data_IF_944168089845
#
_entry.id   IF_944168089845
#
_cell.length_a   1.000
_cell.length_b   1.000
_cell.length_c   1.000
_cell.angle_alpha   90.00
_cell.angle_beta   90.00
_cell.angle_gamma   90.00
#
_symmetry.space_group_name_H-M   'P 1'
#
loop_
_entity.id
_entity.type
_entity.pdbx_description
1 polymer ?
#
# COMPACT_ATOMS: atom_id res chain seq x y z
N UNK A 1 -68.28 22.02 -31.17
CA UNK A 1 -68.35 20.89 -32.54
C UNK A 1 -66.83 20.81 -32.40
N UNK A 2 -66.12 19.43 -31.85
CA UNK A 2 -64.87 18.43 -32.52
C UNK A 2 -64.03 18.81 -32.47
N UNK A 3 -62.57 18.72 -31.90
CA UNK A 3 -62.39 17.25 -31.80
C UNK A 3 -61.00 17.19 -32.71
N UNK A 4 -59.91 16.66 -32.42
CA UNK A 4 -58.72 15.57 -32.57
C UNK A 4 -57.60 16.09 -32.49
N UNK A 5 -57.15 15.62 -31.04
CA UNK A 5 -56.48 14.86 -30.62
C UNK A 5 -55.44 13.59 -31.52
N UNK A 6 -54.40 13.98 -31.69
CA UNK A 6 -53.51 12.41 -31.98
C UNK A 6 -51.92 13.27 -31.55
N UNK A 7 -51.73 13.22 -30.22
CA UNK A 7 -50.95 11.74 -29.98
C UNK A 7 -49.56 10.92 -30.58
N UNK A 8 -48.73 11.33 -29.93
CA UNK A 8 -47.42 10.50 -29.35
C UNK A 8 -46.20 10.85 -29.97
N UNK A 9 -44.91 10.99 -29.58
CA UNK A 9 -43.74 9.95 -30.03
C UNK A 9 -43.13 9.44 -28.19
N UNK A 10 -43.55 8.19 -28.63
CA UNK A 10 -42.33 7.27 -28.21
C UNK A 10 -41.60 7.26 -29.27
N UNK A 11 -40.25 7.14 -28.40
CA UNK A 11 -39.07 6.65 -29.38
C UNK A 11 -38.09 7.73 -29.18
N UNK A 12 -37.44 7.53 -28.02
CA UNK A 12 -35.58 7.78 -27.42
C UNK A 12 -35.37 7.26 -26.47
N UNK A 13 -35.94 6.58 -26.09
CA UNK A 13 -35.30 6.32 -24.04
C UNK A 13 -34.20 5.45 -24.66
N UNK A 14 -34.27 4.44 -25.42
CA UNK A 14 -33.60 3.25 -25.80
C UNK A 14 -31.74 3.58 -26.73
N UNK A 15 -31.41 4.95 -26.72
CA UNK A 15 -30.58 4.92 -27.02
C UNK A 15 -29.34 5.59 -26.61
N UNK A 16 -29.63 6.45 -25.34
CA UNK A 16 -28.64 7.03 -24.36
C UNK A 16 -28.61 6.13 -23.32
N UNK A 17 -29.05 4.96 -22.89
CA UNK A 17 -28.49 4.26 -22.10
C UNK A 17 -27.46 3.17 -22.65
N UNK A 18 -27.30 3.11 -23.48
CA UNK A 18 -25.66 2.18 -24.30
C UNK A 18 -24.84 2.63 -24.67
N UNK A 19 -24.67 4.27 -24.64
CA UNK A 19 -24.05 5.24 -24.72
C UNK A 19 -23.11 5.28 -23.14
N UNK A 20 -23.74 5.28 -22.19
CA UNK A 20 -23.48 5.69 -21.00
C UNK A 20 -23.06 4.43 -20.18
N UNK A 21 -23.04 2.99 -20.58
CA UNK A 21 -22.35 1.72 -20.45
C UNK A 21 -20.66 1.82 -21.22
N UNK A 22 -21.38 2.35 -22.21
CA UNK A 22 -19.99 2.08 -23.22
C UNK A 22 -18.98 3.12 -22.54
N UNK A 23 -19.19 3.72 -22.04
CA UNK A 23 -17.95 4.76 -21.61
C UNK A 23 -17.40 4.54 -20.30
N UNK A 24 -18.10 3.70 -19.58
CA UNK A 24 -17.59 3.20 -18.19
C UNK A 24 -17.12 2.40 -18.07
N UNK A 25 -17.33 1.25 -19.05
CA UNK A 25 -16.58 -0.35 -19.48
C UNK A 25 -15.21 0.18 -20.35
N UNK A 26 -14.80 1.38 -21.17
CA UNK A 26 -13.51 1.58 -21.18
C UNK A 26 -12.65 2.13 -20.15
N UNK A 27 -12.99 2.90 -19.24
CA UNK A 27 -12.42 3.37 -18.17
C UNK A 27 -12.19 2.39 -17.55
N UNK A 28 -12.78 0.89 -17.19
CA UNK A 28 -12.53 -0.11 -16.28
C UNK A 28 -11.30 -0.32 -16.90
N UNK A 29 -11.41 -1.14 -18.36
CA UNK A 29 -10.24 -1.77 -19.02
C UNK A 29 -8.80 -1.00 -18.89
N UNK A 30 -8.85 0.45 -19.14
CA UNK A 30 -7.58 0.83 -19.18
C UNK A 30 -6.95 1.13 -17.95
N UNK A 31 -7.80 1.08 -16.71
CA UNK A 31 -7.10 0.98 -15.43
C UNK A 31 -6.44 -0.24 -15.13
N UNK A 32 -7.42 -1.52 -15.32
CA UNK A 32 -6.76 -2.68 -15.51
C UNK A 32 -5.62 -3.29 -16.18
N UNK A 33 -5.39 -2.83 -16.97
CA UNK A 33 -4.08 -2.76 -18.05
C UNK A 33 -2.61 -2.31 -17.86
N UNK A 34 -3.43 -1.35 -16.70
CA UNK A 34 -2.09 -1.11 -15.82
C UNK A 34 -1.43 -1.78 -14.45
N UNK A 35 -2.23 -2.49 -13.78
CA UNK A 35 -1.66 -3.31 -13.28
C UNK A 35 -1.18 -4.70 -13.72
N UNK A 36 -1.72 -5.24 -15.15
CA UNK A 36 -1.34 -6.38 -15.80
C UNK A 36 0.39 -5.83 -15.94
N UNK A 37 0.32 -4.49 -16.84
CA UNK A 37 2.03 -4.48 -17.12
C UNK A 37 3.21 -4.17 -15.89
N UNK A 38 2.85 -4.39 -14.86
CA UNK A 38 3.94 -4.95 -13.77
C UNK A 38 4.55 -5.87 -13.99
N UNK A 39 3.84 -6.98 -14.79
CA UNK A 39 4.18 -8.43 -14.37
C UNK A 39 5.54 -8.39 -15.49
N UNK A 40 5.44 -7.67 -16.52
CA UNK A 40 6.16 -7.94 -18.11
C UNK A 40 7.91 -7.34 -17.74
N UNK A 41 8.32 -6.80 -16.79
CA UNK A 41 9.24 -5.75 -16.27
C UNK A 41 10.22 -6.03 -15.59
N UNK A 42 9.92 -8.06 -15.33
CA UNK A 42 10.91 -8.72 -14.95
C UNK A 42 11.93 -8.91 -15.76
N UNK A 43 13.16 -8.10 -15.87
CA UNK A 43 13.87 -7.97 -16.45
C UNK A 43 15.11 -8.40 -15.70
N UNK A 44 15.38 -9.71 -15.42
CA UNK A 44 17.07 -10.00 -15.51
C UNK A 44 18.28 -9.20 -15.53
N UNK A 45 18.88 -8.82 -14.15
CA UNK A 45 20.11 -8.57 -13.76
C UNK A 45 20.49 -9.40 -12.69
N UNK A 46 21.39 -10.53 -13.66
CA UNK A 46 22.39 -11.54 -13.24
C UNK A 46 24.09 -10.91 -13.74
N UNK A 47 23.43 -10.00 -12.69
CA UNK A 47 25.36 -9.31 -12.62
C UNK A 47 26.49 -10.44 -11.94
N UNK A 48 27.12 -10.87 -12.67
CA UNK A 48 28.11 -11.66 -12.71
C UNK A 48 28.94 -11.18 -12.02
N UNK A 49 29.33 -11.25 -10.40
CA UNK A 49 30.39 -11.19 -9.72
C UNK A 49 31.72 -11.71 -9.94
N UNK A 50 32.62 -11.10 -10.71
CA UNK A 50 33.79 -11.86 -10.57
C UNK A 50 34.40 -11.72 -9.61
N UNK A 51 34.91 -12.74 -8.76
CA UNK A 51 35.67 -13.11 -7.37
C UNK A 51 36.92 -13.18 -7.94
N UNK A 52 38.10 -12.38 -8.19
CA UNK A 52 39.72 -12.15 -8.01
C UNK A 52 39.99 -12.34 -7.32
N UNK A 53 41.00 -13.50 -7.41
CA UNK A 53 41.95 -14.25 -6.52
C UNK A 53 42.84 -13.85 -6.79
N UNK A 54 43.44 -13.21 -5.06
CA UNK A 54 45.16 -12.71 -5.88
C UNK A 54 45.56 -13.21 -4.45
N UNK A 55 47.13 -13.72 -4.86
CA UNK A 55 47.52 -15.35 -3.76
C UNK A 55 48.35 -14.43 -2.19
N UNK A 56 48.63 -15.43 -1.66
CA UNK A 56 49.06 -14.82 -0.26
C UNK A 56 50.57 -14.96 -1.17
N UNK A 57 51.55 -14.16 0.17
CA UNK A 57 52.43 -14.20 0.78
C UNK A 57 53.32 -13.71 2.11
N UNK A 58 53.28 -14.73 3.23
CA UNK A 58 54.00 -14.36 4.47
C UNK A 58 55.15 -13.82 4.48
N UNK A 59 54.99 -12.73 5.93
CA UNK A 59 55.72 -12.38 6.77
C UNK A 59 55.71 -12.71 8.16
N UNK A 60 56.29 -13.56 8.97
CA UNK A 60 56.59 -13.27 10.34
C UNK A 60 57.01 -12.03 11.22
N UNK A 61 56.30 -11.65 11.85
CA UNK A 61 57.57 -10.75 12.44
C UNK A 61 56.60 -10.23 13.90
N UNK A 62 57.41 -10.63 15.49
CA UNK A 62 56.60 -11.00 16.39
C UNK A 62 57.44 -9.56 17.03
N UNK A 63 56.07 -8.67 17.64
CA UNK A 63 56.80 -7.82 18.21
C UNK A 63 55.38 -7.69 19.55
N UNK A 64 55.52 -7.97 20.85
CA UNK A 64 55.19 -7.76 22.09
C UNK A 64 55.18 -6.12 22.40
N UNK A 65 53.68 -5.67 22.43
CA UNK A 65 53.75 -4.56 22.86
C UNK A 65 52.65 -4.52 24.08
N UNK A 66 52.73 -4.39 25.21
CA UNK A 66 51.72 -4.47 26.08
C UNK A 66 50.84 -3.05 25.90
N UNK A 67 49.61 -2.82 25.78
CA UNK A 67 49.36 -1.62 25.83
C UNK A 67 47.78 -2.05 26.53
N UNK A 68 47.56 -0.86 27.75
CA UNK A 68 46.54 -0.81 28.71
C UNK A 68 45.36 -1.23 27.98
N UNK A 69 44.41 -2.02 29.06
CA UNK A 69 43.18 -2.01 28.73
C UNK A 69 42.27 -0.55 29.18
N UNK A 70 42.23 0.01 28.06
CA UNK A 70 41.07 1.32 28.33
C UNK A 70 39.81 0.48 27.98
N UNK A 71 38.74 0.53 29.09
CA UNK A 71 37.97 -0.03 29.14
C UNK A 71 36.97 0.87 28.37
N UNK A 72 36.12 1.22 27.00
CA UNK A 72 35.58 1.89 26.32
C UNK A 72 34.63 1.42 27.00
N UNK A 73 32.98 2.51 27.87
CA UNK A 73 32.05 2.30 28.03
C UNK A 73 31.31 1.55 26.51
N UNK A 74 30.65 0.38 26.31
CA UNK A 74 30.04 -0.32 25.18
C UNK A 74 28.71 0.97 25.28
N UNK A 75 28.70 1.87 24.80
CA UNK A 75 27.59 2.49 24.45
C UNK A 75 26.34 1.32 23.99
N UNK A 76 25.60 0.67 24.44
CA UNK A 76 24.64 -0.36 24.13
C UNK A 76 23.87 0.46 23.30
N UNK A 77 24.29 -0.02 21.70
CA UNK A 77 23.68 0.31 20.70
C UNK A 77 21.94 0.33 21.06
N UNK A 78 20.68 0.85 21.40
CA UNK A 78 19.71 0.27 21.30
C UNK A 78 19.29 -0.55 20.19
N UNK A 79 19.33 -1.74 20.44
CA UNK A 79 18.55 -3.07 19.57
C UNK A 79 17.87 -2.14 18.95
N UNK A 80 18.27 -2.55 17.32
CA UNK A 80 17.38 -1.60 16.28
C UNK A 80 16.20 -3.26 16.32
N UNK A 81 14.84 -2.35 16.82
CA UNK A 81 13.70 -3.65 16.75
C UNK A 81 13.81 -4.20 15.21
N UNK A 82 13.63 -5.57 15.45
CA UNK A 82 14.24 -6.42 14.69
C UNK A 82 12.73 -5.74 13.30
N UNK A 83 13.36 -5.83 12.16
CA UNK A 83 12.95 -4.88 10.92
C UNK A 83 11.50 -5.63 10.43
N UNK A 84 10.76 -5.31 11.06
CA UNK A 84 9.31 -5.55 10.79
C UNK A 84 8.79 -4.17 10.40
N UNK A 85 8.42 -4.39 9.07
CA UNK A 85 7.63 -3.60 7.78
C UNK A 85 6.17 -3.83 8.11
N UNK A 86 5.09 -2.36 8.39
CA UNK A 86 3.72 -2.56 8.01
C UNK A 86 2.97 -1.98 6.80
N UNK A 87 3.00 -2.37 5.75
CA UNK A 87 2.36 -1.81 4.33
C UNK A 87 0.93 -1.62 4.96
N UNK A 88 0.52 -0.46 4.80
CA UNK A 88 -0.34 0.45 5.32
C UNK A 88 -1.45 0.78 3.80
N UNK A 89 -2.92 0.30 3.43
CA UNK A 89 -3.59 0.21 2.61
C UNK A 89 -4.77 0.71 2.81
N UNK A 90 -5.16 1.82 2.64
CA UNK A 90 -6.58 2.08 3.48
C UNK A 90 -7.65 2.09 1.57
N UNK A 91 -8.88 2.12 2.43
CA UNK A 91 -9.85 1.42 1.75
C UNK A 91 -10.75 2.89 1.06
N UNK A 92 -10.39 3.29 -0.20
CA UNK A 92 -10.44 5.02 -0.42
C UNK A 92 -11.81 5.29 -0.12
N UNK A 93 -13.27 4.77 -0.55
CA UNK A 93 -14.54 4.82 -0.51
C UNK A 93 -14.83 4.86 0.71
N UNK A 94 -14.30 4.00 1.62
CA UNK A 94 -15.06 4.12 3.21
C UNK A 94 -14.06 5.48 3.66
N UNK A 95 -13.03 5.81 3.40
CA UNK A 95 -12.24 6.83 4.28
C UNK A 95 -13.48 8.30 3.50
N UNK A 96 -13.18 8.03 2.24
CA UNK A 96 -13.52 9.71 1.56
C UNK A 96 -15.03 9.63 1.57
N UNK A 97 -15.82 9.11 2.20
CA UNK A 97 -17.17 8.93 2.48
C UNK A 97 -17.63 8.89 4.37
N UNK A 98 -16.83 8.69 5.25
CA UNK A 98 -16.37 8.77 6.38
C UNK A 98 -15.40 9.89 7.14
N UNK A 99 -14.94 10.50 6.06
CA UNK A 99 -13.90 11.63 6.91
C UNK A 99 -14.07 12.64 5.48
N UNK A 100 -14.42 13.91 6.03
CA UNK A 100 -15.12 14.85 4.47
C UNK A 100 -14.15 15.48 4.48
N UNK A 101 -12.77 15.57 5.46
CA UNK A 101 -11.91 16.58 5.00
C UNK A 101 -11.26 15.80 4.39
N UNK A 102 -11.41 14.59 3.70
CA UNK A 102 -10.74 13.95 2.84
C UNK A 102 -11.42 13.75 1.43
N UNK A 103 -12.66 14.07 1.66
CA UNK A 103 -13.09 14.13 0.40
C UNK A 103 -12.70 14.92 -0.92
N UNK A 104 -11.74 15.78 -0.57
CA UNK A 104 -11.38 16.46 -1.49
C UNK A 104 -9.62 16.14 -2.07
N UNK A 105 -9.41 14.77 -1.43
CA UNK A 105 -7.91 14.43 -1.31
C UNK A 105 -8.03 13.49 -2.73
N UNK A 106 -6.81 13.74 -3.97
CA UNK A 106 -6.80 13.30 -5.27
C UNK A 106 -7.79 11.83 -5.29
N UNK A 107 -7.32 10.67 -4.47
CA UNK A 107 -7.67 9.48 -4.30
C UNK A 107 -9.43 9.12 -4.44
N UNK A 108 -9.62 10.21 -3.37
CA UNK A 108 -11.57 10.25 -3.66
C UNK A 108 -12.10 10.75 -4.84
N UNK A 109 -11.37 12.35 -5.36
CA UNK A 109 -11.57 13.30 -6.58
C UNK A 109 -11.68 12.21 -7.99
N UNK A 110 -10.62 11.13 -8.00
CA UNK A 110 -9.94 9.67 -8.92
C UNK A 110 -11.12 8.57 -8.66
N UNK A 111 -11.99 8.33 -7.65
CA UNK A 111 -12.41 7.06 -7.52
C UNK A 111 -11.74 6.15 -7.19
N UNK A 112 -10.22 6.24 -6.37
CA UNK A 112 -9.58 4.78 -6.20
C UNK A 112 -10.36 3.88 -5.79
N UNK A 113 -10.01 2.89 -6.03
CA UNK A 113 -10.75 1.89 -4.84
C UNK A 113 -9.57 1.69 -3.76
N UNK A 114 -8.65 1.44 -3.77
CA UNK A 114 -7.66 1.06 -2.91
C UNK A 114 -6.53 2.43 -3.30
N UNK A 115 -5.65 2.90 -2.06
CA UNK A 115 -4.46 3.72 -1.93
C UNK A 115 -3.37 3.31 -0.78
N UNK A 116 -2.02 3.22 -0.91
CA UNK A 116 -1.26 3.00 0.27
C UNK A 116 -1.58 4.20 0.79
N UNK A 117 -1.67 4.50 2.20
CA UNK A 117 -1.49 5.18 3.31
C UNK A 117 0.20 5.75 3.72
N UNK A 118 1.12 4.38 3.53
CA UNK A 118 2.56 4.00 3.79
C UNK A 118 3.19 3.22 4.34
N UNK A 119 4.79 3.10 4.67
CA UNK A 119 5.16 1.91 5.16
C UNK A 119 5.74 2.24 6.47
N UNK A 120 5.43 1.77 7.03
CA UNK A 120 5.78 1.57 8.87
C UNK A 120 7.19 0.97 8.76
N UNK A 121 8.28 1.18 9.29
CA UNK A 121 9.55 0.38 8.98
C UNK A 121 10.37 0.25 10.23
N UNK A 122 9.48 0.16 11.14
CA UNK A 122 9.36 -0.49 12.82
C UNK A 122 10.31 0.29 13.45
N UNK A 123 11.10 1.55 13.02
CA UNK A 123 11.45 3.23 13.52
C UNK A 123 10.85 3.69 14.65
N UNK A 124 9.94 3.83 14.89
CA UNK A 124 8.66 4.24 15.36
C UNK A 124 7.92 5.85 14.31
N UNK A 125 7.01 6.05 14.92
CA UNK A 125 6.12 7.39 14.47
C UNK A 125 6.92 8.78 14.90
N UNK A 126 6.91 9.60 14.03
CA UNK A 126 7.41 10.94 14.30
C UNK A 126 8.45 11.33 14.72
N UNK A 127 9.66 10.49 14.23
CA UNK A 127 10.93 11.00 14.24
C UNK A 127 11.33 11.56 13.03
N UNK A 128 10.80 11.93 12.27
CA UNK A 128 11.20 12.71 10.96
C UNK A 128 11.56 14.30 10.96
N UNK A 129 12.72 14.53 10.19
CA UNK A 129 12.93 16.19 10.63
C UNK A 129 11.81 17.26 9.80
N UNK A 130 10.97 16.56 9.38
CA UNK A 130 10.46 17.37 8.60
C UNK A 130 10.34 18.02 7.09
N UNK A 131 11.51 17.23 6.66
CA UNK A 131 11.93 17.57 5.54
C UNK A 131 10.49 16.51 4.22
N UNK A 132 10.51 17.61 3.15
CA UNK A 132 9.93 17.06 2.21
C UNK A 132 10.26 15.90 0.97
N UNK A 133 9.43 15.02 0.93
CA UNK A 133 10.29 13.64 -0.08
C UNK A 133 10.65 14.14 -1.61
N UNK A 134 11.67 14.36 -1.35
CA UNK A 134 12.35 14.44 -2.86
C UNK A 134 12.28 13.47 -4.09
N UNK A 135 11.71 13.51 -4.82
CA UNK A 135 11.66 12.34 -5.95
C UNK A 135 11.63 13.07 -7.47
N UNK A 136 12.48 12.16 -8.12
CA UNK A 136 12.91 12.12 -9.93
C UNK A 136 11.51 11.99 -10.47
N UNK A 137 10.53 12.78 -11.22
CA UNK A 137 9.68 12.56 -12.28
C UNK A 137 9.28 11.27 -12.69
N UNK A 138 10.12 10.70 -12.64
CA UNK A 138 9.43 9.32 -13.30
C UNK A 138 9.51 8.61 -11.63
N UNK A 139 10.17 8.57 -10.82
CA UNK A 139 9.41 8.14 -9.50
C UNK A 139 8.37 8.20 -8.95
N UNK A 140 7.97 10.21 -9.54
CA UNK A 140 7.25 10.41 -8.70
C UNK A 140 5.43 9.59 -9.58
N UNK A 141 5.89 9.25 -10.95
CA UNK A 141 5.11 8.94 -11.78
C UNK A 141 4.62 7.37 -11.71
N UNK A 142 5.85 6.59 -10.84
CA UNK A 142 5.19 5.37 -10.52
C UNK A 142 4.46 5.49 -8.75
N UNK A 143 4.83 6.34 -8.12
CA UNK A 143 4.11 6.19 -7.06
C UNK A 143 2.75 6.52 -6.93
N UNK A 144 2.61 7.80 -8.10
CA UNK A 144 1.18 8.08 -8.04
C UNK A 144 -0.16 7.53 -8.12
N UNK A 145 0.47 6.42 -8.96
CA UNK A 145 -0.51 5.13 -8.92
C UNK A 145 -0.52 4.52 -8.18
N UNK A 146 -0.48 4.61 -6.84
CA UNK A 146 -0.88 3.48 -5.83
C UNK A 146 -0.99 4.76 -4.16
N UNK A 147 -0.36 6.18 -4.65
CA UNK A 147 -0.35 6.79 -3.74
C UNK A 147 -0.42 8.52 -4.44
N UNK A 148 -1.87 8.89 -4.92
CA UNK A 148 -1.89 9.96 -5.67
C UNK A 148 -2.01 11.09 -4.85
N UNK A 149 -2.18 11.09 -3.95
CA UNK A 149 -2.38 12.57 -3.01
C UNK A 149 -0.65 12.92 -2.63
N UNK A 150 -0.66 14.46 -2.82
CA UNK A 150 0.78 14.81 -2.44
C UNK A 150 0.92 14.47 -0.59
N UNK A 151 -0.02 15.14 -0.27
CA UNK A 151 0.13 15.08 1.61
C UNK A 151 -0.36 13.64 1.56
N UNK A 152 -0.30 12.63 1.65
CA UNK A 152 -0.77 11.24 2.04
C UNK A 152 1.57 11.05 1.85
N UNK A 153 1.76 11.40 0.70
CA UNK A 153 3.02 10.98 0.77
C UNK A 153 3.63 11.11 1.43
N UNK A 154 3.67 12.94 1.53
CA UNK A 154 4.57 14.05 2.57
C UNK A 154 4.27 13.37 4.16
N UNK A 155 3.04 13.05 4.45
CA UNK A 155 2.62 12.50 5.52
C UNK A 155 3.93 11.15 6.14
N UNK A 156 3.68 10.06 4.78
CA UNK A 156 4.32 8.92 4.81
C UNK A 156 5.62 8.95 5.22
N UNK A 157 6.55 9.57 4.33
CA UNK A 157 7.76 10.39 4.79
C UNK A 157 7.93 10.47 5.90
N UNK A 158 7.41 11.82 6.50
CA UNK A 158 7.48 12.17 7.64
C UNK A 158 7.47 11.61 8.84
N UNK A 159 6.47 10.73 8.45
CA UNK A 159 5.76 9.73 9.82
C UNK A 159 7.14 8.42 10.04
N UNK A 160 7.21 7.65 8.52
CA UNK A 160 7.85 6.74 8.93
C UNK A 160 9.43 6.60 8.07
N UNK A 161 9.27 7.31 7.06
CA UNK A 161 10.48 7.06 5.61
C UNK A 161 11.84 8.06 6.32
N UNK A 162 11.32 9.21 6.98
CA UNK A 162 12.57 10.21 7.76
C UNK A 162 12.99 9.65 8.49
N UNK A 163 12.50 8.70 9.39
CA UNK A 163 12.77 7.95 10.19
C UNK A 163 13.91 7.02 9.99
N UNK A 164 14.17 6.44 9.09
CA UNK A 164 14.82 5.58 8.70
C UNK A 164 16.04 5.77 8.36
N UNK A 165 16.87 5.00 8.10
CA UNK A 165 18.17 5.50 6.90
C UNK A 165 18.31 5.44 5.75
N UNK A 166 16.92 4.98 5.24
CA UNK A 166 16.51 5.24 3.71
C UNK A 166 16.53 6.69 3.29
N UNK A 167 16.87 7.05 1.86
CA UNK A 167 16.57 8.28 1.33
C UNK A 167 15.21 8.01 0.86
N UNK A 168 14.41 9.11 0.57
CA UNK A 168 12.97 9.03 0.10
C UNK A 168 12.79 7.91 -1.49
N UNK A 169 13.99 8.01 -1.97
CA UNK A 169 13.39 7.64 -3.04
C UNK A 169 13.76 6.08 -2.66
N UNK A 170 14.89 5.59 -2.18
CA UNK A 170 14.44 3.97 -1.90
C UNK A 170 12.82 3.76 -0.32
N UNK A 171 12.88 4.73 -0.04
CA UNK A 171 11.49 4.19 1.17
C UNK A 171 10.26 4.46 -0.17
N UNK A 172 10.12 5.05 -0.97
CA UNK A 172 9.08 5.04 -2.03
C UNK A 172 8.71 3.81 -2.69
N UNK A 173 10.82 3.51 -3.12
CA UNK A 173 10.67 2.29 -4.10
C UNK A 173 10.27 1.07 -2.87
N UNK A 174 10.11 0.78 -2.13
CA UNK A 174 9.74 -0.20 -1.41
C UNK A 174 8.23 -0.32 -1.36
N UNK A 175 7.95 0.99 -1.34
CA UNK A 175 6.12 0.89 -0.92
C UNK A 175 5.85 0.32 -2.41
N UNK A 176 5.94 0.13 -3.59
CA UNK A 176 6.05 0.10 -4.89
C UNK A 176 6.08 -1.39 -4.80
N UNK A 177 7.31 -1.69 -4.27
CA UNK A 177 7.49 -3.04 -4.48
C UNK A 177 6.68 -4.08 -3.69
N UNK A 178 6.24 -3.42 -2.01
CA UNK A 178 5.57 -4.00 -1.50
C UNK A 178 4.12 -4.12 -2.30
N UNK A 179 3.57 -3.08 -2.69
CA UNK A 179 2.52 -3.15 -3.04
C UNK A 179 1.73 -3.75 -4.28
N UNK A 180 3.18 -3.60 -5.25
CA UNK A 180 3.41 -4.35 -6.38
C UNK A 180 3.02 -6.36 -6.43
N UNK A 181 4.06 -6.38 -5.29
CA UNK A 181 3.74 -7.80 -5.19
C UNK A 181 2.65 -8.83 -4.51
N UNK A 182 2.07 -7.56 -3.14
CA UNK A 182 0.64 -8.16 -3.01
C UNK A 182 -0.76 -8.43 -3.58
N UNK A 183 -1.25 -9.54 -3.46
CA UNK A 183 -2.42 -9.98 -4.56
C UNK A 183 -3.27 -9.71 -3.67
N UNK A 184 -4.18 -8.87 -4.38
CA UNK A 184 -6.09 -8.86 -3.36
C UNK A 184 -7.10 -9.37 -4.06
N UNK A 185 -7.99 -9.37 -3.00
CA UNK A 185 -9.19 -9.74 -3.70
C UNK A 185 -9.96 -9.08 -4.90
N UNK A 186 -10.24 -9.49 -5.41
CA UNK A 186 -11.24 -9.08 -6.88
C UNK A 186 -12.35 -8.03 -6.05
N UNK A 187 -12.96 -8.73 -5.11
CA UNK A 187 -13.97 -7.90 -4.90
C UNK A 187 -13.96 -6.64 -4.23
N UNK A 188 -12.80 -6.25 -3.20
CA UNK A 188 -11.92 -4.72 -3.94
C UNK A 188 -12.03 -4.13 -4.51
N UNK A 189 -12.82 -4.14 -5.67
CA UNK A 189 -12.33 -3.29 -6.88
C UNK A 189 -13.81 -3.60 -7.84
N UNK A 190 -14.89 -3.73 -7.21
CA UNK A 190 -16.13 -4.08 -7.78
C UNK A 190 -17.18 -3.19 -7.58
N UNK A 191 -16.83 -2.04 -6.81
CA UNK A 191 -17.36 -0.88 -6.95
C UNK A 191 -19.07 -0.62 -6.02
N UNK A 192 -19.03 -1.85 -5.58
CA UNK A 192 -20.17 -1.95 -4.94
C UNK A 192 -19.95 -2.28 -3.31
N UNK A 193 -21.09 -1.82 -2.67
CA UNK A 193 -20.68 -1.78 -1.08
C UNK A 193 -21.15 -3.15 -0.84
N UNK A 194 -20.25 -4.58 0.02
CA UNK A 194 -20.73 -5.63 0.24
C UNK A 194 -20.72 -5.81 1.91
N UNK A 195 -21.25 -6.94 2.78
CA UNK A 195 -20.40 -7.46 3.71
C UNK A 195 -19.84 -8.40 3.68
N UNK A 196 -18.83 -8.85 4.48
CA UNK A 196 -17.74 -9.58 4.22
C UNK A 196 -17.48 -10.25 5.69
N UNK A 197 -17.88 -11.55 5.98
CA UNK A 197 -16.68 -12.36 7.14
C UNK A 197 -15.15 -11.96 6.94
N UNK A 198 -14.61 -11.51 8.36
CA UNK A 198 -13.11 -11.32 8.51
C UNK A 198 -12.96 -12.86 8.44
N UNK A 199 -13.51 -14.06 8.68
CA UNK A 199 -12.68 -14.75 8.12
C UNK A 199 -12.74 -15.53 6.86
N UNK A 200 -13.46 -15.14 5.85
CA UNK A 200 -13.44 -14.78 4.79
C UNK A 200 -12.30 -14.45 3.73
N UNK A 201 -12.60 -13.31 4.21
CA UNK A 201 -11.53 -12.26 3.89
C UNK A 201 -10.13 -12.71 3.88
N UNK A 202 -9.56 -12.96 5.82
CA UNK A 202 -8.45 -13.57 5.98
C UNK A 202 -8.20 -14.36 4.69
N UNK A 203 -8.48 -15.68 4.73
CA UNK A 203 -8.70 -16.56 3.97
C UNK A 203 -8.44 -16.32 2.58
N UNK A 204 -8.89 -15.36 1.71
CA UNK A 204 -8.89 -15.06 0.45
C UNK A 204 -7.75 -14.38 0.65
N UNK A 205 -6.81 -13.45 1.23
CA UNK A 205 -5.88 -13.21 1.05
C UNK A 205 -4.46 -13.55 1.64
N UNK A 206 -4.68 -14.70 2.32
CA UNK A 206 -3.74 -15.63 2.10
C UNK A 206 -3.45 -17.01 1.41
N UNK A 207 -5.20 -16.94 0.44
CA UNK A 207 -4.79 -17.87 -0.29
C UNK A 207 -4.19 -17.43 -1.91
N UNK A 208 -4.34 -16.41 -2.08
CA UNK A 208 -3.76 -15.32 -3.27
C UNK A 208 -2.37 -14.85 -2.58
N UNK A 209 -1.70 -15.10 -1.71
CA UNK A 209 -0.61 -14.52 -0.96
C UNK A 209 0.16 -15.73 -0.77
N UNK A 210 0.95 -16.39 -1.38
CA UNK A 210 1.71 -17.35 -0.44
C UNK A 210 3.00 -17.16 0.27
N UNK A 211 2.46 -18.06 1.44
CA UNK A 211 3.64 -17.77 2.99
C UNK A 211 2.99 -16.51 3.79
N UNK A 212 1.73 -16.02 3.23
CA UNK A 212 0.96 -15.09 4.34
C UNK A 212 0.16 -16.23 4.76
N UNK A 213 0.54 -15.59 6.36
CA UNK A 213 -0.54 -15.98 7.38
C UNK A 213 -1.58 -15.43 7.88
N UNK A 214 -2.64 -15.71 8.67
CA UNK A 214 -3.51 -14.76 9.45
C UNK A 214 -2.50 -14.19 10.24
N UNK A 215 -2.01 -14.20 10.87
CA UNK A 215 -0.77 -13.19 11.98
C UNK A 215 -0.22 -11.99 11.18
N UNK A 216 -0.74 -11.92 9.54
CA UNK A 216 0.50 -11.07 8.68
C UNK A 216 -0.46 -10.08 8.17
N UNK A 217 -1.82 -10.15 8.73
CA UNK A 217 -2.63 -8.92 8.57
C UNK A 217 -3.37 -8.28 9.31
N UNK A 218 -3.34 -7.14 10.00
CA UNK A 218 -4.57 -6.28 10.74
C UNK A 218 -5.39 -5.93 10.00
N UNK A 219 -6.75 -5.68 10.52
CA UNK A 219 -8.04 -4.86 9.89
C UNK A 219 -8.55 -3.84 10.44
N UNK A 220 -8.45 -2.57 9.94
CA UNK A 220 -9.25 -1.27 10.88
C UNK A 220 -10.78 -1.30 10.33
N UNK A 221 -10.77 -1.25 11.58
CA UNK A 221 -12.13 -0.77 10.89
C UNK A 221 -13.12 0.42 11.74
N UNK A 222 -13.35 1.29 11.20
CA UNK A 222 -14.66 2.39 11.97
C UNK A 222 -16.20 2.54 11.72
N UNK A 223 -16.50 2.75 12.95
CA UNK A 223 -17.87 2.86 12.77
C UNK A 223 -18.52 3.79 12.10
N UNK A 224 -18.98 3.42 11.04
CA UNK A 224 -20.19 3.66 9.54
C UNK A 224 -21.26 4.48 10.17
N UNK A 225 -22.47 4.33 9.33
CA UNK A 225 -23.26 4.87 9.82
C UNK A 225 -24.40 3.76 10.17
N UNK A 226 -24.94 3.58 10.99
CA UNK A 226 -26.02 2.74 11.83
C UNK A 226 -25.07 1.97 12.73
N UNK A 227 -23.58 2.10 12.95
CA UNK A 227 -22.73 1.33 13.84
C UNK A 227 -22.66 0.11 13.43
N UNK A 228 -22.31 0.33 11.76
CA UNK A 228 -22.19 -1.00 11.44
C UNK A 228 -20.80 -1.00 11.23
N UNK A 229 -19.48 -1.72 11.24
CA UNK A 229 -17.66 -1.58 11.23
C UNK A 229 -17.80 -2.01 9.76
N UNK A 230 -17.14 -0.76 9.62
CA UNK A 230 -17.02 -0.70 7.93
C UNK A 230 -15.34 -0.98 7.89
N UNK A 231 -14.44 -1.57 6.87
CA UNK A 231 -12.75 -1.66 6.44
C UNK A 231 -12.92 -0.64 5.90
N UNK A 232 -11.69 0.34 7.06
CA UNK A 232 -11.09 1.04 6.46
C UNK A 232 -9.56 1.48 5.89
N UNK A 233 -8.84 -0.11 6.67
CA UNK A 233 -7.87 -0.35 6.34
C UNK A 233 -7.32 -1.76 6.15
N UNK A 234 -6.47 -1.75 5.72
CA UNK A 234 -5.46 -3.21 5.85
C UNK A 234 -3.89 -3.18 5.67
N UNK A 235 -3.31 -3.71 7.08
CA UNK A 235 -1.93 -3.58 7.47
C UNK A 235 -1.55 -5.16 6.77
N UNK A 236 -0.65 -4.80 6.24
CA UNK A 236 0.04 -6.46 5.84
C UNK A 236 1.93 -6.09 6.64
N UNK A 237 1.81 -7.08 7.21
CA UNK A 237 2.82 -7.58 8.09
C UNK A 237 4.45 -7.79 7.13
N UNK A 238 5.39 -7.31 7.22
CA UNK A 238 6.47 -7.99 6.46
C UNK A 238 8.18 -8.41 7.75
N UNK A 239 8.87 -9.32 7.63
CA UNK A 239 9.88 -9.61 8.26
C UNK A 239 10.72 -9.42 6.96
N UNK A 240 11.57 -8.27 6.52
CA UNK A 240 12.24 -8.39 5.59
C UNK A 240 11.15 -8.54 4.18
N UNK A 241 11.71 -9.05 3.29
CA UNK A 241 10.23 -9.58 1.81
C UNK A 241 9.66 -10.52 2.42
N UNK A 242 9.59 -11.27 3.71
CA UNK A 242 8.70 -12.14 3.36
C UNK A 242 7.77 -11.70 4.21
N UNK A 243 6.66 -12.61 4.57
CA UNK A 243 5.55 -11.86 5.49
C UNK A 243 5.77 -12.63 6.83
N UNK A 244 5.67 -11.58 7.47
CA UNK A 244 5.48 -11.65 8.82
C UNK A 244 4.23 -11.57 9.69
N UNK A 245 4.50 -11.20 10.71
CA UNK A 245 3.55 -11.62 11.94
C UNK A 245 3.38 -10.59 12.69
N UNK A 246 1.88 -9.72 12.48
CA UNK A 246 1.44 -8.68 13.00
C UNK A 246 2.09 -8.00 14.26
N UNK A 247 2.91 -6.98 14.60
CA UNK A 247 3.13 -7.30 15.88
C UNK A 247 2.65 -5.61 16.63
N UNK A 248 2.29 -5.18 17.31
CA UNK A 248 1.75 -3.71 17.89
C UNK A 248 0.59 -3.27 17.04
N UNK A 249 -0.16 -3.80 16.17
CA UNK A 249 -0.93 -3.42 15.16
C UNK A 249 -2.80 -3.65 15.96
N UNK A 250 -3.70 -2.82 16.16
CA UNK A 250 -4.71 -3.23 16.66
C UNK A 250 -5.77 -3.75 15.63
N UNK A 251 -5.90 -5.08 15.58
CA UNK A 251 -7.01 -5.28 14.63
C UNK A 251 -8.32 -5.13 15.46
N UNK A 252 -9.17 -4.25 14.93
CA UNK A 252 -10.62 -3.85 15.54
C UNK A 252 -11.85 -4.01 14.92
N UNK A 253 -11.52 -4.94 13.56
CA UNK A 253 -12.91 -5.46 12.88
C UNK A 253 -13.16 -6.36 13.60
N UNK A 254 -15.05 -6.49 13.83
CA UNK A 254 -15.42 -7.25 14.19
C UNK A 254 -15.70 -8.64 13.21
N UNK A 255 -16.52 -9.72 13.96
CA UNK A 255 -16.64 -11.19 12.51
C UNK A 255 -16.75 -10.44 11.74
N UNK A 256 -17.91 -9.78 11.46
CA UNK A 256 -18.23 -9.40 10.24
C UNK A 256 -18.10 -7.40 9.83
N UNK A 257 -17.53 -7.15 8.41
CA UNK A 257 -17.21 -5.58 8.11
C UNK A 257 -18.25 -5.83 6.49
N UNK A 258 -18.38 -4.11 6.18
CA UNK A 258 -18.60 -3.84 5.27
C UNK A 258 -17.56 -2.99 4.60
N UNK A 259 -17.45 -3.56 3.24
CA UNK A 259 -16.19 -3.01 1.95
C UNK A 259 -17.09 -2.07 1.54
N UNK A 260 -16.68 -0.66 1.82
CA UNK A 260 -17.34 -0.04 0.86
C UNK A 260 -16.94 0.18 -1.09
N UNK A 261 -18.25 -0.13 -1.20
CA UNK A 261 -17.87 -0.05 -3.21
C UNK A 261 -17.56 1.76 -3.47
N UNK A 262 -16.84 2.13 -4.66
CA UNK A 262 -16.39 3.64 -5.38
C UNK A 262 -17.74 3.99 -5.70
N UNK A 263 -17.93 5.09 -5.98
CA UNK A 263 -19.31 5.57 -6.47
C UNK A 263 -18.84 6.06 -8.16
#
# INVERSE_FOLDING_TARGET
MQMLSLSNPMLSSSLMSNLSQSKTKLSAQSKIKAFKLLDQYRVSLIGKCYINKANAATSIGALLILQGMMLTPAHAASAAKTGQRVLMIEMTPALCSMQPTRARMRQCLEGYSLTVSGLDMGYGERCGRGSEPRLTPLQLKVVNRIMPDTTVRSQAWQRYGDCSPLSASSYFRQITNYAGALKLPNELNTGNSYTVSKSRFISQMTQLNSGMSSSSIDLICQAGSRRQSTLTDVHVCYEGSEFGTCHNVVDNCGTKFIISGGK
#
